data_IF_340724734220
#
_entry.id   IF_340724734220
#
_cell.length_a   1.000
_cell.length_b   1.000
_cell.length_c   1.000
_cell.angle_alpha   90.00
_cell.angle_beta   90.00
_cell.angle_gamma   90.00
#
_symmetry.space_group_name_H-M   'P 1'
#
loop_
_entity.id
_entity.type
_entity.pdbx_description
1 polymer ?
#
# COMPACT_ATOMS: atom_id res chain seq x y z
N UNK A 1 23.41 -10.44 -4.75
CA UNK A 1 22.33 -9.49 -4.54
C UNK A 1 23.21 -8.68 -3.68
N UNK A 2 23.13 -7.02 -2.99
CA UNK A 2 24.01 -6.62 -2.52
C UNK A 2 23.36 -6.26 -1.67
N UNK A 3 23.72 -5.44 -0.78
CA UNK A 3 22.71 -4.69 0.68
C UNK A 3 21.43 -4.08 0.43
N UNK A 4 20.55 -4.70 -0.32
CA UNK A 4 19.74 -3.47 -0.24
C UNK A 4 19.17 -3.05 -1.47
N UNK A 5 20.06 -3.24 -2.52
CA UNK A 5 20.56 -2.84 -3.89
C UNK A 5 20.98 -4.28 -4.58
N UNK A 6 20.53 -3.74 -6.22
CA UNK A 6 21.41 -3.71 -7.02
C UNK A 6 22.08 -3.09 -8.18
N UNK A 7 23.24 -3.34 -8.77
CA UNK A 7 23.23 -2.58 -10.25
C UNK A 7 22.93 -3.26 -11.17
N UNK A 8 21.78 -2.63 -12.00
CA UNK A 8 21.04 -3.06 -13.64
C UNK A 8 21.88 -1.95 -14.32
N UNK A 9 22.43 -3.09 -15.20
CA UNK A 9 23.09 -2.54 -17.11
C UNK A 9 21.74 -2.45 -17.52
N UNK A 10 21.17 -1.03 -17.70
CA UNK A 10 20.17 -0.53 -18.76
C UNK A 10 20.68 0.38 -20.08
N UNK A 11 20.34 0.00 -20.93
CA UNK A 11 20.61 0.60 -21.67
C UNK A 11 22.12 1.72 -22.26
N UNK A 12 23.07 0.82 -21.92
CA UNK A 12 24.51 1.19 -21.59
C UNK A 12 25.16 1.78 -20.10
N UNK A 13 23.79 2.10 -19.50
CA UNK A 13 23.99 2.68 -18.35
C UNK A 13 23.49 1.79 -17.01
N UNK A 14 24.30 2.46 -15.86
CA UNK A 14 24.56 1.41 -14.45
C UNK A 14 23.44 2.21 -14.17
N UNK A 15 22.02 1.51 -13.32
CA UNK A 15 21.14 2.17 -12.74
C UNK A 15 21.11 1.18 -11.49
N UNK A 16 21.16 2.32 -10.52
CA UNK A 16 20.99 1.48 -9.01
C UNK A 16 19.62 1.37 -8.67
N UNK A 17 19.18 0.03 -8.39
CA UNK A 17 17.74 -0.38 -8.37
C UNK A 17 18.03 -1.00 -6.64
N UNK A 18 16.97 -0.21 -6.01
CA UNK A 18 16.79 -1.02 -4.58
C UNK A 18 16.00 -1.31 -4.49
N UNK A 19 16.29 -3.25 -4.86
CA UNK A 19 15.28 -4.37 -4.78
C UNK A 19 14.33 -4.83 -3.65
N UNK A 20 14.89 -3.81 -2.53
CA UNK A 20 14.51 -4.07 -1.14
C UNK A 20 13.41 -3.42 -0.74
N UNK A 21 12.86 -2.50 -1.49
CA UNK A 21 11.54 -1.99 -1.22
C UNK A 21 10.51 -2.98 -1.40
N UNK A 22 11.02 -3.90 -2.77
CA UNK A 22 9.70 -4.40 -2.82
C UNK A 22 10.02 -5.50 -2.53
N UNK A 23 11.05 -6.08 -2.02
CA UNK A 23 10.77 -6.99 -0.38
C UNK A 23 10.35 -6.40 0.50
N UNK A 24 10.07 -5.31 0.73
CA UNK A 24 9.26 -4.51 2.07
C UNK A 24 7.29 -4.78 1.79
N UNK A 25 7.14 -4.34 0.42
CA UNK A 25 6.22 -4.11 -0.08
C UNK A 25 5.23 -5.77 -0.20
N UNK A 26 6.03 -6.74 -0.44
CA UNK A 26 5.82 -8.16 -0.68
C UNK A 26 5.26 -8.65 0.61
N UNK A 27 5.17 -8.10 1.84
CA UNK A 27 5.07 -8.54 2.92
C UNK A 27 4.15 -7.25 3.42
N UNK A 28 4.00 -6.29 3.61
CA UNK A 28 3.72 -4.80 4.08
C UNK A 28 2.40 -4.78 3.52
N UNK A 29 2.12 -4.74 1.81
CA UNK A 29 0.84 -4.26 1.36
C UNK A 29 -0.03 -5.15 1.23
N UNK A 30 0.21 -6.74 1.54
CA UNK A 30 -0.55 -7.50 2.13
C UNK A 30 -1.32 -7.84 3.37
N UNK A 31 -0.44 -7.18 4.41
CA UNK A 31 -1.11 -6.82 5.60
C UNK A 31 -1.71 -5.80 5.43
N UNK A 32 -1.50 -4.68 5.06
CA UNK A 32 -2.34 -3.45 5.55
C UNK A 32 -3.75 -3.66 4.42
N UNK A 33 -3.96 -4.63 3.53
CA UNK A 33 -4.72 -4.97 2.43
C UNK A 33 -5.83 -6.04 3.22
N UNK A 34 -4.94 -7.02 4.40
CA UNK A 34 -5.29 -7.66 5.45
C UNK A 34 -5.93 -6.89 6.49
N UNK A 35 -5.99 -5.54 6.58
CA UNK A 35 -6.40 -4.61 7.69
C UNK A 35 -7.48 -4.20 7.47
N UNK A 36 -7.56 -3.98 6.49
CA UNK A 36 -8.95 -3.42 5.35
C UNK A 36 -10.02 -4.34 5.36
N UNK A 37 -9.42 -5.72 4.85
CA UNK A 37 -10.51 -6.68 5.12
C UNK A 37 -11.01 -7.22 5.68
N UNK A 38 -10.10 -7.38 6.87
CA UNK A 38 -10.73 -7.50 8.23
C UNK A 38 -12.03 -6.80 9.24
N UNK A 39 -11.25 -5.39 8.51
CA UNK A 39 -12.10 -3.92 8.93
C UNK A 39 -13.54 -4.01 8.63
N UNK A 40 -13.37 -4.38 6.82
CA UNK A 40 -15.04 -4.71 6.11
C UNK A 40 -15.58 -6.19 6.71
N UNK A 41 -14.67 -7.16 7.34
CA UNK A 41 -15.63 -8.44 7.65
C UNK A 41 -15.10 -9.03 6.34
N UNK A 42 -14.37 -9.26 5.28
CA UNK A 42 -14.32 -9.82 3.82
C UNK A 42 -14.49 -11.05 4.09
N UNK A 43 -14.87 -11.97 3.96
CA UNK A 43 -14.55 -13.07 3.52
C UNK A 43 -13.83 -13.48 3.03
N UNK A 44 -13.25 -14.93 3.18
CA UNK A 44 -11.77 -15.70 3.03
C UNK A 44 -11.38 -15.36 1.47
N UNK A 45 -12.27 -15.65 0.39
CA UNK A 45 -11.90 -15.68 -1.20
C UNK A 45 -11.30 -14.10 -1.48
N UNK A 46 -12.46 -13.27 -0.74
CA UNK A 46 -11.95 -11.92 -0.94
C UNK A 46 -10.91 -11.76 -0.60
N UNK A 47 -10.41 -11.65 0.62
CA UNK A 47 -8.85 -11.96 1.27
C UNK A 47 -7.73 -12.51 0.40
N UNK A 48 -8.04 -13.58 -0.32
CA UNK A 48 -7.02 -14.41 -1.21
C UNK A 48 -7.16 -13.79 -2.30
N UNK A 49 -7.77 -13.00 -2.98
CA UNK A 49 -8.35 -12.48 -4.20
C UNK A 49 -7.29 -11.09 -3.91
N UNK A 50 -7.43 -10.15 -3.09
CA UNK A 50 -6.47 -9.15 -2.16
C UNK A 50 -5.29 -9.51 -2.74
N UNK A 51 -4.61 -10.42 -1.47
CA UNK A 51 -3.56 -11.13 -0.89
C UNK A 51 -2.48 -11.57 -3.03
N UNK A 52 -3.53 -12.33 -3.16
CA UNK A 52 -2.38 -12.88 -4.57
C UNK A 52 -2.13 -11.75 -5.75
N UNK A 53 -3.33 -11.02 -5.71
CA UNK A 53 -3.47 -9.64 -7.09
C UNK A 53 -2.17 -8.64 -6.28
N UNK A 54 -2.37 -8.56 -4.86
CA UNK A 54 -1.03 -7.42 -4.27
C UNK A 54 0.31 -8.14 -4.66
N UNK A 55 0.38 -9.56 -4.33
CA UNK A 55 1.71 -10.11 -4.45
C UNK A 55 2.19 -10.39 -5.97
N UNK A 56 0.94 -10.29 -6.95
CA UNK A 56 1.38 -10.67 -8.29
C UNK A 56 2.15 -8.91 -8.63
N UNK A 57 1.09 -7.73 -8.49
CA UNK A 57 1.59 -6.43 -8.52
C UNK A 57 2.93 -6.08 -8.28
N UNK A 58 3.35 -6.24 -6.73
CA UNK A 58 4.56 -6.31 -6.73
C UNK A 58 5.47 -7.15 -7.24
N UNK A 59 5.78 -8.51 -7.57
CA UNK A 59 6.13 -9.04 -8.40
C UNK A 59 6.62 -9.19 -9.87
N UNK A 60 5.48 -8.43 -10.27
CA UNK A 60 5.68 -7.56 -11.71
C UNK A 60 6.39 -6.67 -11.82
N UNK A 61 6.35 -5.54 -10.91
CA UNK A 61 6.84 -4.29 -10.36
C UNK A 61 8.27 -4.56 -10.01
N UNK A 62 8.95 -6.09 -9.46
CA UNK A 62 10.33 -6.24 -9.33
C UNK A 62 11.00 -6.45 -10.61
N UNK A 63 10.01 -7.30 -11.38
CA UNK A 63 10.84 -7.49 -12.55
C UNK A 63 10.80 -6.98 -13.70
N UNK A 64 9.75 -5.57 -13.57
CA UNK A 64 10.18 -4.59 -14.30
C UNK A 64 11.48 -3.69 -13.83
N UNK A 65 11.53 -3.91 -12.64
CA UNK A 65 12.75 -3.01 -12.01
C UNK A 65 14.24 -3.67 -12.19
N UNK A 66 14.36 -4.93 -12.23
CA UNK A 66 15.58 -5.80 -12.80
C UNK A 66 15.78 -6.17 -14.04
N UNK A 67 14.73 -6.14 -15.49
CA UNK A 67 14.89 -6.15 -16.44
C UNK A 67 15.78 -5.04 -17.04
N UNK A 68 16.69 -5.97 -17.89
CA UNK A 68 17.91 -5.14 -18.05
C UNK A 68 18.01 -5.34 -19.74
N UNK A 69 17.88 -6.51 -20.07
CA UNK A 69 17.81 -6.68 -21.63
C UNK A 69 16.93 -5.84 -22.40
N UNK A 70 15.95 -4.82 -22.39
CA UNK A 70 15.05 -3.78 -23.57
C UNK A 70 14.52 -3.08 -22.13
N UNK A 71 14.84 -1.70 -22.86
CA UNK A 71 14.66 -0.89 -22.06
C UNK A 71 12.69 -0.86 -21.29
N UNK A 72 12.61 -0.70 -23.22
CA UNK A 72 10.96 -0.75 -23.66
C UNK A 72 10.28 -1.64 -22.49
N UNK A 73 10.74 -3.11 -21.97
CA UNK A 73 10.27 -4.30 -21.58
C UNK A 73 9.85 -3.62 -19.87
N UNK A 74 10.66 -3.11 -19.38
CA UNK A 74 10.64 -2.17 -18.00
C UNK A 74 9.11 -1.53 -17.66
N UNK A 75 8.49 -1.20 -19.63
CA UNK A 75 7.23 -0.32 -19.08
C UNK A 75 6.32 -1.40 -19.43
N UNK A 76 6.28 -2.30 -19.79
CA UNK A 76 5.57 -3.18 -20.22
C UNK A 76 5.22 -4.11 -18.76
N UNK A 77 6.35 -4.54 -18.19
CA UNK A 77 5.82 -5.05 -16.54
C UNK A 77 5.09 -4.17 -16.04
N UNK A 78 5.81 -2.64 -15.47
CA UNK A 78 4.79 -1.45 -15.21
C UNK A 78 3.18 -1.98 -15.61
N UNK A 79 3.31 -1.86 -16.66
CA UNK A 79 2.12 -1.75 -17.24
C UNK A 79 1.13 -2.77 -16.75
N UNK A 80 1.70 -4.16 -16.95
CA UNK A 80 1.28 -5.43 -16.14
C UNK A 80 0.71 -5.05 -14.07
N UNK A 81 2.15 -4.13 -14.25
CA UNK A 81 1.88 -4.37 -12.14
C UNK A 81 0.85 -3.29 -12.43
N UNK A 82 0.69 -2.32 -12.95
CA UNK A 82 -0.87 -1.50 -12.66
C UNK A 82 -1.80 -1.99 -12.75
N UNK A 83 -2.08 -2.69 -14.11
CA UNK A 83 -3.11 -3.59 -14.73
C UNK A 83 -3.77 -3.91 -12.70
N UNK A 84 -3.36 -4.82 -12.45
CA UNK A 84 -3.63 -5.86 -11.20
C UNK A 84 -3.81 -4.48 -10.05
N UNK A 85 -2.98 -3.36 -10.05
CA UNK A 85 -2.89 -2.36 -8.79
C UNK A 85 -4.45 -1.87 -9.10
N UNK A 86 -4.63 -1.52 -10.41
CA UNK A 86 -5.96 -0.92 -10.50
C UNK A 86 -7.14 -1.89 -10.42
N UNK A 87 -6.80 -3.22 -10.61
CA UNK A 87 -7.65 -4.06 -10.03
C UNK A 87 -7.75 -3.97 -8.66
N UNK A 88 -7.06 -4.11 -8.09
CA UNK A 88 -6.94 -4.07 -6.61
C UNK A 88 -7.90 -2.48 -5.79
N UNK A 89 -8.11 -1.58 -6.67
CA UNK A 89 -8.25 -0.21 -6.48
C UNK A 89 -9.95 -0.33 -6.21
N UNK A 90 -9.87 -1.66 -7.10
CA UNK A 90 -11.16 -1.41 -7.74
C UNK A 90 -12.16 -2.26 -6.54
N UNK A 91 -11.42 -3.27 -6.20
CA UNK A 91 -11.59 -4.21 -4.96
C UNK A 91 -12.20 -3.54 -3.71
N UNK A 92 -11.08 -2.75 -3.28
CA UNK A 92 -11.39 -1.75 -2.25
C UNK A 92 -12.49 -1.22 -2.49
N UNK A 93 -12.60 -0.23 -3.17
CA UNK A 93 -13.94 0.48 -3.73
C UNK A 93 -14.86 0.10 -4.02
N UNK A 94 -15.25 -1.25 -4.56
CA UNK A 94 -16.52 -2.05 -4.65
C UNK A 94 -16.45 -2.95 -3.76
N UNK A 95 -15.51 -4.11 -3.83
CA UNK A 95 -16.53 -5.25 -2.72
C UNK A 95 -16.10 -4.76 -1.40
N UNK A 96 -14.90 -4.45 -0.71
CA UNK A 96 -14.67 -4.31 0.59
C UNK A 96 -15.51 -2.67 1.37
N UNK A 97 -15.82 -1.89 0.61
CA UNK A 97 -17.00 -0.63 0.76
C UNK A 97 -18.42 -1.28 0.97
N UNK A 98 -18.70 -2.28 -0.02
CA UNK A 98 -19.96 -2.86 0.08
C UNK A 98 -20.34 -3.62 1.58
N UNK A 99 -18.98 -4.28 1.88
CA UNK A 99 -18.93 -5.45 2.89
C UNK A 99 -19.07 -3.78 4.10
N UNK A 100 -18.51 -3.16 4.00
CA UNK A 100 -18.11 -2.20 5.28
C UNK A 100 -19.26 -1.24 5.47
N UNK A 101 -19.90 -0.79 4.39
CA UNK A 101 -21.62 -1.13 4.57
C UNK A 101 -22.89 -1.45 5.59
N UNK A 102 -22.40 -2.15 5.65
CA UNK A 102 -23.05 -3.63 6.50
C UNK A 102 -22.44 -3.69 8.03
N UNK A 103 -21.23 -2.51 8.62
CA UNK A 103 -20.87 -2.94 9.85
C UNK A 103 -21.59 -1.60 10.36
N UNK A 104 -21.14 -1.25 11.44
CA UNK A 104 -21.46 -0.11 12.69
C UNK A 104 -20.95 0.90 12.43
N UNK A 105 -21.32 2.18 12.14
CA UNK A 105 -21.16 2.88 12.02
C UNK A 105 -19.50 4.16 12.20
N UNK A 106 -18.94 3.42 13.52
CA UNK A 106 -17.67 3.75 13.54
C UNK A 106 -16.57 2.83 12.59
N UNK A 107 -17.04 1.44 12.14
CA UNK A 107 -16.63 1.11 11.83
C UNK A 107 -16.62 1.56 10.02
N UNK A 108 -17.60 1.58 9.60
CA UNK A 108 -17.41 2.16 8.45
C UNK A 108 -16.81 3.41 7.69
N UNK A 109 -16.90 4.95 9.19
CA UNK A 109 -16.16 5.69 8.80
C UNK A 109 -14.56 5.53 8.89
N UNK A 110 -14.26 4.50 9.51
CA UNK A 110 -12.50 4.14 9.90
C UNK A 110 -12.36 3.13 8.37
N UNK A 111 -12.71 2.30 8.13
CA UNK A 111 -12.75 2.05 6.77
C UNK A 111 -12.90 2.86 5.45
N UNK A 112 -13.77 3.81 5.23
CA UNK A 112 -13.76 4.94 4.56
C UNK A 112 -12.87 5.73 4.13
N UNK A 113 -12.10 6.72 5.76
CA UNK A 113 -10.82 6.75 5.83
C UNK A 113 -9.53 6.28 5.13
N UNK A 114 -9.18 4.78 6.32
CA UNK A 114 -8.65 3.98 5.71
C UNK A 114 -7.94 3.83 4.23
N UNK A 115 -9.27 3.37 3.78
CA UNK A 115 -9.70 3.30 2.00
C UNK A 115 -9.24 4.51 1.42
N UNK A 116 -9.52 5.43 1.51
CA UNK A 116 -9.79 6.64 0.51
C UNK A 116 -7.59 7.57 0.61
N UNK A 117 -7.41 7.11 2.01
CA UNK A 117 -5.93 7.22 2.03
C UNK A 117 -5.30 6.56 1.63
N UNK A 118 -5.38 5.03 1.54
CA UNK A 118 -4.51 4.06 0.44
C UNK A 118 -4.87 4.06 -0.39
N UNK A 119 -6.04 4.53 -1.05
CA UNK A 119 -6.18 4.67 -2.97
C UNK A 119 -5.44 6.05 -3.53
N UNK A 120 -5.11 6.86 -2.44
CA UNK A 120 -4.72 8.40 -3.02
C UNK A 120 -3.42 7.81 -2.72
N UNK A 121 -2.35 7.31 -1.72
CA UNK A 121 -1.07 6.93 -1.23
C UNK A 121 -0.77 6.46 -2.49
N UNK A 122 -0.94 5.29 -2.54
CA UNK A 122 -0.72 3.85 -3.25
C UNK A 122 -0.99 4.19 -4.86
N UNK A 123 -1.84 5.06 -5.23
CA UNK A 123 -1.60 5.46 -6.91
C UNK A 123 -0.41 6.40 -7.23
N UNK A 124 0.33 7.10 -5.92
CA UNK A 124 1.46 7.79 -6.14
C UNK A 124 2.74 6.91 -6.14
N UNK A 125 2.33 5.69 -5.93
CA UNK A 125 3.98 4.71 -6.43
C UNK A 125 4.16 4.51 -7.62
N UNK A 126 3.22 4.09 -8.40
CA UNK A 126 3.38 3.87 -10.19
C UNK A 126 3.79 5.28 -10.75
N UNK A 127 3.56 6.42 -10.09
CA UNK A 127 3.41 7.70 -10.90
C UNK A 127 5.08 8.22 -10.04
N UNK A 128 5.91 7.70 -9.08
CA UNK A 128 7.26 7.86 -8.54
C UNK A 128 7.74 7.25 -9.63
N UNK A 129 7.41 5.52 -9.90
CA UNK A 129 8.38 4.81 -10.71
C UNK A 129 8.76 5.41 -11.47
N UNK A 130 7.67 5.19 -12.44
CA UNK A 130 7.36 5.75 -13.72
C UNK A 130 8.26 6.76 -14.32
N UNK A 131 8.32 8.03 -13.58
CA UNK A 131 8.77 9.46 -13.48
C UNK A 131 10.47 9.21 -13.28
N UNK A 132 10.68 8.53 -12.23
CA UNK A 132 12.01 8.03 -11.45
C UNK A 132 13.00 7.48 -12.11
N UNK A 133 14.07 6.75 -11.60
CA UNK A 133 15.38 6.11 -12.16
C UNK A 133 15.03 5.17 -12.65
N UNK A 134 14.20 4.08 -11.89
CA UNK A 134 13.13 2.95 -12.50
C UNK A 134 13.06 3.07 -13.81
N UNK A 135 11.77 4.01 -13.73
CA UNK A 135 11.10 4.32 -15.42
C UNK A 135 12.21 5.83 -16.19
N UNK A 136 11.50 6.77 -16.63
CA UNK A 136 11.76 7.54 -17.57
C UNK A 136 13.23 8.56 -16.78
N UNK A 137 13.47 8.26 -15.69
CA UNK A 137 14.87 9.11 -15.00
C UNK A 137 15.04 10.62 -15.54
N UNK A 138 13.67 11.17 -15.44
CA UNK A 138 13.03 12.71 -14.51
C UNK A 138 13.86 13.10 -13.54
N UNK A 139 13.37 12.53 -12.58
CA UNK A 139 13.41 12.76 -11.39
C UNK A 139 15.04 11.83 -10.94
N UNK A 140 15.72 12.69 -10.00
CA UNK A 140 17.19 12.30 -9.53
C UNK A 140 16.67 10.83 -8.46
N UNK A 141 17.78 10.25 -8.55
CA UNK A 141 17.63 8.74 -7.36
C UNK A 141 17.61 9.73 -5.83
N UNK A 142 18.05 10.81 -5.68
CA UNK A 142 17.89 10.97 -4.07
C UNK A 142 16.47 11.85 -3.68
N UNK A 143 15.81 12.22 -4.61
CA UNK A 143 14.43 12.90 -4.68
C UNK A 143 13.25 12.15 -4.58
N UNK A 144 13.56 10.80 -5.87
CA UNK A 144 12.79 9.69 -5.66
C UNK A 144 12.59 8.74 -4.60
N UNK A 145 13.77 9.09 -3.66
CA UNK A 145 14.08 8.18 -2.47
C UNK A 145 13.58 8.56 -1.22
N UNK A 146 13.57 10.27 -1.70
CA UNK A 146 12.66 10.70 -0.15
C UNK A 146 11.46 10.69 -0.69
N UNK A 147 10.91 10.73 -1.52
CA UNK A 147 9.03 10.32 -1.77
C UNK A 147 8.92 9.47 -1.69
N UNK A 148 9.78 8.37 -1.80
CA UNK A 148 9.08 7.01 -1.55
C UNK A 148 9.32 6.81 -0.01
N UNK A 149 10.36 7.33 1.04
CA UNK A 149 9.90 7.22 2.39
C UNK A 149 9.22 8.34 2.97
N UNK A 150 8.61 9.32 2.13
CA UNK A 150 7.43 10.08 2.89
C UNK A 150 5.99 8.64 2.35
N UNK A 151 6.00 8.59 1.51
CA UNK A 151 5.03 7.70 1.44
C UNK A 151 4.53 6.64 1.80
N UNK A 152 5.88 6.00 2.25
CA UNK A 152 6.27 4.85 3.37
C UNK A 152 5.55 4.94 4.81
N UNK A 153 6.44 5.85 5.28
CA UNK A 153 5.88 6.25 6.54
C UNK A 153 4.54 6.41 6.80
N UNK A 154 3.89 7.67 5.57
CA UNK A 154 2.31 7.70 5.69
C UNK A 154 1.22 6.55 5.71
N UNK A 155 1.76 5.63 4.63
CA UNK A 155 1.01 4.51 4.29
C UNK A 155 1.25 3.28 5.43
N UNK A 156 2.20 3.48 6.01
CA UNK A 156 2.58 2.03 7.32
C UNK A 156 2.07 2.99 8.62
N UNK A 157 2.90 4.07 8.95
CA UNK A 157 2.68 4.66 10.40
C UNK A 157 1.34 5.62 10.84
N UNK A 158 1.02 6.61 9.17
CA UNK A 158 0.04 7.11 8.80
C UNK A 158 -1.28 6.37 8.89
N UNK A 159 -1.21 5.35 8.40
CA UNK A 159 -2.45 4.22 8.07
C UNK A 159 -2.76 4.09 9.82
N UNK A 160 -1.82 3.07 10.23
CA UNK A 160 -1.55 2.32 12.14
C UNK A 160 -2.24 3.21 12.79
N UNK A 161 -1.44 4.11 13.05
CA UNK A 161 -1.92 5.47 14.15
C UNK A 161 -3.57 5.66 13.67
N UNK A 162 -4.14 5.80 12.76
CA UNK A 162 -5.99 5.67 12.07
C UNK A 162 -6.25 4.60 13.25
N UNK A 163 -6.11 3.22 12.28
CA UNK A 163 -6.49 2.23 12.71
C UNK A 163 -6.82 1.93 14.44
N UNK A 164 -5.30 2.13 15.06
CA UNK A 164 -5.14 1.74 16.53
C UNK A 164 -5.85 2.65 17.35
N UNK A 165 -6.15 3.86 16.65
CA UNK A 165 -7.25 4.42 17.78
C UNK A 165 -8.40 4.57 17.32
N UNK A 166 -8.77 4.03 16.33
CA UNK A 166 -10.45 3.37 16.17
C UNK A 166 -11.44 2.46 17.12
N UNK A 167 -12.67 3.24 17.30
CA UNK A 167 -13.30 2.19 18.37
C UNK A 167 -13.59 0.94 17.65
N UNK A 168 -13.24 0.99 16.19
CA UNK A 168 -13.65 -0.20 15.39
C UNK A 168 -13.14 -1.47 15.55
N UNK A 169 -11.67 -1.60 16.39
CA UNK A 169 -10.96 -2.16 16.47
C UNK A 169 -11.40 -2.69 17.64
N UNK A 170 -11.66 -2.18 18.63
CA UNK A 170 -12.63 -2.88 19.94
C UNK A 170 -13.64 -3.16 20.03
N UNK A 171 -13.76 -4.65 19.85
CA UNK A 171 -15.33 -5.20 19.76
C UNK A 171 -15.99 -5.22 20.73
N UNK A 172 -17.28 -5.60 20.48
CA UNK A 172 -18.48 -5.07 21.33
C UNK A 172 -18.35 -5.34 23.03
N UNK A 173 -17.28 -4.55 23.60
CA UNK A 173 -17.37 -4.76 25.12
C UNK A 173 -17.63 -3.36 24.99
N UNK A 174 -18.70 -3.26 26.38
CA UNK A 174 -19.43 -1.80 26.67
C UNK A 174 -18.11 -1.15 27.15
N UNK A 175 -17.73 -0.39 26.27
CA UNK A 175 -16.79 0.55 26.55
C UNK A 175 -16.66 1.28 27.69
N UNK A 176 -15.24 1.35 28.42
CA UNK A 176 -15.26 2.26 29.88
C UNK A 176 -15.33 3.64 29.91
N UNK A 177 -16.86 3.87 30.55
CA UNK A 177 -16.65 5.67 30.47
C UNK A 177 -14.83 6.07 31.00
N UNK A 178 -15.12 7.31 30.04
CA UNK A 178 -14.06 7.92 29.89
C UNK A 178 -13.44 8.62 31.48
N UNK A 179 -12.64 8.42 32.53
CA UNK A 179 -13.04 9.06 33.48
C UNK A 179 -12.64 10.23 33.56
N UNK A 180 -12.89 11.38 32.69
CA UNK A 180 -12.80 12.79 33.11
C UNK A 180 -14.33 13.35 33.21
N UNK A 181 -14.66 12.94 34.70
CA UNK A 181 -15.89 14.15 35.39
C UNK A 181 -15.71 13.53 36.96
N UNK A 182 -14.35 13.10 37.49
CA UNK A 182 -14.22 13.24 38.90
C UNK A 182 -13.28 13.77 39.20
N UNK A 183 -13.44 15.79 39.13
CA UNK A 183 -12.97 16.52 39.71
C UNK A 183 -13.60 17.85 39.28
N UNK A 184 -15.07 17.70 39.99
CA UNK A 184 -15.98 18.94 40.17
C UNK A 184 -16.84 19.04 42.00
N UNK A 185 -16.11 18.40 42.79
CA UNK A 185 -16.66 18.38 43.74
C UNK A 185 -15.72 18.43 45.25
N UNK A 186 -15.25 19.74 45.25
CA UNK A 186 -14.95 20.14 46.97
C UNK A 186 -15.09 21.80 46.53
#
# INVERSE_FOLDING_TARGET
LGFGFSLVEVGGAELRIYWARYADWLFTTPLLLLDLALLADADRNTIYALVLTDAFMIVTGLVGALENNVFAFRYIWWTVSTIAFVFLMYMLYGTLTANAKEMDSATQSTFATLRNITLVLWTAYPVVWIVGTEGAGIVPLGVETLAYAVLDVTAKVGFGLILLRSRAIMGDSSAPTPSADEQAAD
#
